data_IF_641312995218
#
_entry.id   IF_641312995218
#
_cell.length_a   1.000
_cell.length_b   1.000
_cell.length_c   1.000
_cell.angle_alpha   90.00
_cell.angle_beta   90.00
_cell.angle_gamma   90.00
#
_symmetry.space_group_name_H-M   'P 1'
#
loop_
_entity.id
_entity.type
_entity.pdbx_description
1 polymer ?
#
# COMPACT_ATOMS: atom_id res chain seq x y z
N UNK A 1 -3.20 7.14 16.62
CA UNK A 1 -2.94 6.65 15.50
C UNK A 1 -3.49 7.62 14.56
N UNK A 2 -2.30 8.07 13.52
CA UNK A 2 -2.91 9.18 12.78
C UNK A 2 -3.49 8.32 11.59
N UNK A 3 -4.81 9.24 10.57
CA UNK A 3 -5.47 8.52 9.23
C UNK A 3 -5.07 9.76 8.39
N UNK A 4 -4.49 9.24 7.31
CA UNK A 4 -4.40 10.07 6.35
C UNK A 4 -5.72 10.31 5.35
N UNK A 5 -6.48 11.22 5.02
CA UNK A 5 -7.67 11.05 3.95
C UNK A 5 -7.89 12.47 3.71
N UNK A 6 -7.99 12.18 2.13
CA UNK A 6 -8.28 13.43 1.43
C UNK A 6 -10.15 12.94 1.11
N UNK A 7 -10.92 13.57 1.40
CA UNK A 7 -12.59 12.68 0.96
C UNK A 7 -13.06 13.05 -0.57
N UNK A 8 -11.63 13.87 -1.39
CA UNK A 8 -12.57 13.51 -2.55
C UNK A 8 -12.03 12.36 -3.20
N UNK A 9 -11.06 11.71 -2.48
CA UNK A 9 -10.47 10.47 -2.96
C UNK A 9 -11.87 9.51 -3.79
N UNK A 10 -12.91 9.91 -3.11
CA UNK A 10 -14.15 9.10 -3.84
C UNK A 10 -14.95 9.62 -4.81
N UNK A 11 -13.89 10.67 -5.45
CA UNK A 11 -15.06 11.58 -6.65
C UNK A 11 -14.85 10.99 -7.93
N UNK A 12 -14.17 9.55 -8.06
CA UNK A 12 -13.83 9.03 -9.58
C UNK A 12 -14.37 7.48 -8.67
N UNK A 13 -15.11 6.96 -10.13
CA UNK A 13 -15.30 6.01 -10.59
C UNK A 13 -15.88 5.44 -11.83
N UNK A 14 -15.74 3.77 -11.78
CA UNK A 14 -16.08 3.33 -13.27
C UNK A 14 -17.56 2.18 -12.61
N UNK A 15 -18.10 2.27 -13.69
CA UNK A 15 -19.32 1.18 -13.41
C UNK A 15 -19.07 -0.25 -13.42
N UNK A 16 -18.68 -0.90 -12.46
CA UNK A 16 -18.59 -2.04 -11.99
C UNK A 16 -16.80 -2.81 -12.07
N UNK A 17 -16.30 -1.28 -11.40
CA UNK A 17 -15.03 -1.36 -11.56
C UNK A 17 -14.53 -2.10 -9.38
N UNK A 18 -14.06 -2.83 -9.50
CA UNK A 18 -13.38 -3.68 -8.30
C UNK A 18 -13.07 -2.36 -7.28
N UNK A 19 -12.03 -1.43 -7.56
CA UNK A 19 -11.76 -0.36 -7.26
C UNK A 19 -12.51 1.22 -7.32
N UNK A 20 -13.50 1.02 -6.29
CA UNK A 20 -14.37 1.77 -5.99
C UNK A 20 -14.59 2.89 -5.37
N UNK A 21 -15.33 4.01 -4.74
CA UNK A 21 -15.40 4.86 -3.96
C UNK A 21 -15.95 4.28 -2.51
N UNK A 22 -16.94 2.87 -2.52
CA UNK A 22 -17.11 2.23 -1.51
C UNK A 22 -16.00 1.87 -0.81
N UNK A 23 -14.90 1.46 -1.19
CA UNK A 23 -13.89 0.73 -0.33
C UNK A 23 -13.67 1.98 1.12
N UNK A 24 -14.03 3.36 0.75
CA UNK A 24 -12.96 4.23 1.86
C UNK A 24 -14.71 5.09 2.23
N UNK A 25 -15.80 5.02 1.70
CA UNK A 25 -17.15 5.51 1.98
C UNK A 25 -17.43 4.51 3.06
N UNK A 26 -17.40 3.25 2.80
CA UNK A 26 -17.67 2.95 4.19
C UNK A 26 -16.96 2.58 4.85
N UNK A 27 -15.43 2.24 5.17
CA UNK A 27 -14.67 2.25 5.96
C UNK A 27 -14.59 3.55 6.93
N UNK A 28 -14.53 5.08 6.45
CA UNK A 28 -14.52 6.14 7.32
C UNK A 28 -15.40 6.37 8.49
N UNK A 29 -16.72 6.13 8.60
CA UNK A 29 -17.65 5.91 8.95
C UNK A 29 -17.33 4.89 10.54
N UNK A 30 -17.25 3.68 9.80
CA UNK A 30 -17.08 2.17 10.88
C UNK A 30 -15.54 2.91 11.72
N UNK A 31 -14.60 3.30 11.08
CA UNK A 31 -13.36 3.95 11.87
C UNK A 31 -13.41 4.97 12.56
N UNK A 32 -14.49 5.87 12.63
CA UNK A 32 -14.66 7.04 13.38
C UNK A 32 -15.26 6.56 14.39
N UNK A 33 -16.46 5.80 14.21
CA UNK A 33 -17.20 5.38 15.81
C UNK A 33 -16.28 4.56 16.35
N UNK A 34 -15.52 3.58 15.77
CA UNK A 34 -14.80 2.31 17.04
C UNK A 34 -13.25 3.25 17.33
N UNK A 35 -13.07 4.16 17.03
CA UNK A 35 -11.66 4.93 17.21
C UNK A 35 -11.72 6.30 17.05
N UNK A 36 -12.97 6.99 18.36
CA UNK A 36 -12.62 8.25 18.28
C UNK A 36 -11.61 9.29 18.53
N UNK A 37 -10.47 8.72 19.01
CA UNK A 37 -9.30 9.17 19.71
C UNK A 37 -8.65 9.12 18.35
N UNK A 38 -8.44 8.72 17.08
CA UNK A 38 -7.33 8.95 16.49
C UNK A 38 -7.72 10.14 15.46
N UNK A 39 -6.52 11.06 14.90
CA UNK A 39 -6.48 12.27 14.81
C UNK A 39 -6.31 11.69 13.46
N UNK A 40 -7.42 12.79 12.27
CA UNK A 40 -7.84 12.92 10.64
C UNK A 40 -7.34 13.61 10.24
N UNK A 41 -6.03 13.88 9.72
CA UNK A 41 -5.55 14.40 8.91
C UNK A 41 -5.80 14.40 7.10
N UNK A 42 -6.04 15.46 6.45
CA UNK A 42 -6.44 15.72 4.98
C UNK A 42 -4.74 16.00 4.98
N UNK A 43 -4.09 15.03 4.04
CA UNK A 43 -2.73 15.10 3.36
C UNK A 43 -2.36 16.23 1.56
N UNK A 44 -1.48 17.32 1.94
CA UNK A 44 -1.17 18.07 1.03
C UNK A 44 -1.04 16.91 -0.12
N UNK A 45 -0.95 17.12 -1.96
CA UNK A 45 -0.84 16.72 -2.42
C UNK A 45 0.68 16.68 -3.08
N UNK A 46 1.58 15.71 -3.33
CA UNK A 46 2.93 15.24 -3.56
C UNK A 46 3.22 16.42 -5.00
N UNK A 47 4.28 16.95 -4.76
CA UNK A 47 5.16 17.83 -5.73
C UNK A 47 5.46 17.15 -6.84
N UNK A 48 5.97 18.15 -8.02
CA UNK A 48 6.57 17.06 -8.78
C UNK A 48 8.42 16.89 -8.48
N UNK A 49 9.07 17.35 -7.98
CA UNK A 49 10.37 16.73 -7.48
C UNK A 49 9.91 15.53 -5.98
N UNK A 50 9.22 15.26 -5.62
CA UNK A 50 8.45 13.78 -4.81
C UNK A 50 8.53 13.21 -5.95
N UNK A 51 7.81 13.28 -6.99
CA UNK A 51 7.28 12.20 -7.88
C UNK A 51 8.19 12.08 -8.53
N UNK A 52 8.87 12.92 -8.90
CA UNK A 52 10.24 12.38 -9.96
C UNK A 52 11.30 11.81 -9.21
N UNK A 53 11.07 11.86 -8.28
CA UNK A 53 12.40 10.11 -7.37
C UNK A 53 11.86 8.65 -7.96
N UNK A 54 10.43 8.98 -7.77
CA UNK A 54 10.13 7.35 -8.68
C UNK A 54 9.82 7.01 -9.73
N UNK A 55 9.13 8.67 -10.19
CA UNK A 55 9.05 8.63 -11.89
C UNK A 55 9.14 9.03 -12.77
N UNK A 56 9.30 9.15 -14.29
CA UNK A 56 9.91 9.82 -15.31
C UNK A 56 9.14 10.86 -15.50
N UNK A 57 9.71 12.17 -15.87
CA UNK A 57 8.77 13.57 -16.14
C UNK A 57 7.81 13.01 -17.18
N UNK A 58 7.78 12.08 -18.26
CA UNK A 58 7.05 11.82 -19.36
C UNK A 58 5.98 11.35 -18.81
N UNK A 59 5.94 10.00 -17.85
CA UNK A 59 4.92 9.64 -17.08
C UNK A 59 4.21 10.53 -16.10
N UNK A 60 4.45 11.09 -15.54
CA UNK A 60 3.76 11.92 -14.60
C UNK A 60 3.14 13.11 -15.84
N UNK A 61 3.91 13.53 -16.48
CA UNK A 61 2.96 14.72 -17.79
C UNK A 61 1.85 13.60 -18.04
N UNK A 62 1.97 12.34 -18.49
CA UNK A 62 0.77 11.77 -19.40
C UNK A 62 -0.27 11.60 -18.27
N UNK A 63 -0.13 11.12 -16.99
CA UNK A 63 -1.18 11.15 -16.16
C UNK A 63 -1.78 12.60 -15.91
N UNK A 64 -1.27 13.45 -15.48
CA UNK A 64 -2.08 14.56 -16.18
C UNK A 64 -2.99 15.35 -17.24
N UNK A 65 -2.29 14.70 -18.55
CA UNK A 65 -3.04 15.09 -19.79
C UNK A 65 -3.72 14.17 -20.26
N UNK A 66 -3.80 12.77 -20.32
CA UNK A 66 -4.39 11.40 -20.81
C UNK A 66 -6.25 11.61 -20.24
N UNK A 67 -6.89 11.27 -21.66
CA UNK A 67 -7.98 10.96 -21.34
C UNK A 67 -8.44 9.39 -21.50
N UNK A 68 -7.24 8.77 -22.62
CA UNK A 68 -7.31 7.49 -23.09
C UNK A 68 -7.04 6.86 -21.73
N UNK A 69 -7.62 5.63 -21.65
CA UNK A 69 -7.53 4.23 -20.53
C UNK A 69 -5.60 4.07 -20.52
N UNK A 70 -4.97 4.11 -19.64
CA UNK A 70 -3.62 3.63 -19.41
C UNK A 70 -3.92 2.01 -19.92
N UNK A 71 -4.60 1.17 -19.28
CA UNK A 71 -4.95 -0.78 -19.68
C UNK A 71 -6.13 -0.78 -19.81
N UNK A 72 -6.23 -1.87 -19.87
CA UNK A 72 -7.60 -2.68 -19.82
C UNK A 72 -8.49 -2.30 -18.30
N UNK A 73 -7.62 -2.40 -17.39
CA UNK A 73 -8.39 -2.46 -16.25
C UNK A 73 -7.91 -1.32 -15.35
N UNK A 74 -7.34 0.06 -15.76
CA UNK A 74 -6.71 1.24 -14.95
C UNK A 74 -7.44 1.99 -15.58
N UNK A 75 -8.48 2.84 -16.14
CA UNK A 75 -9.27 3.96 -16.49
C UNK A 75 -8.83 5.13 -16.77
N UNK A 76 -8.88 6.03 -17.43
CA UNK A 76 -8.94 7.34 -17.48
C UNK A 76 -9.95 8.26 -16.43
N UNK A 77 -9.91 8.99 -15.39
CA UNK A 77 -10.49 9.52 -15.14
C UNK A 77 -10.09 11.41 -15.19
N UNK A 78 -11.64 12.17 -14.97
CA UNK A 78 -11.29 13.60 -14.72
C UNK A 78 -10.19 13.73 -13.30
N UNK A 79 -9.36 14.55 -13.41
CA UNK A 79 -8.51 15.24 -12.51
C UNK A 79 -7.91 13.41 -11.49
N UNK A 80 -7.72 12.73 -12.22
CA UNK A 80 -6.89 11.65 -11.52
C UNK A 80 -5.65 11.88 -11.29
N UNK A 81 -5.06 12.67 -12.04
CA UNK A 81 -3.53 13.25 -11.79
C UNK A 81 -3.77 14.01 -9.83
N UNK A 82 -5.17 14.99 -9.30
CA UNK A 82 -5.07 15.27 -8.40
C UNK A 82 -5.27 14.10 -7.26
N UNK A 83 -5.99 13.27 -7.75
CA UNK A 83 -6.38 12.20 -6.40
C UNK A 83 -5.37 11.28 -6.14
N UNK A 84 -4.49 10.75 -7.23
CA UNK A 84 -2.96 10.31 -7.64
C UNK A 84 -1.88 10.82 -6.61
N UNK A 85 -1.53 12.09 -6.70
CA UNK A 85 -0.93 13.09 -6.28
C UNK A 85 -1.04 13.30 -4.48
N UNK A 86 -2.57 13.43 -4.56
CA UNK A 86 -2.41 13.35 -2.76
C UNK A 86 -2.78 12.23 -2.33
N UNK A 87 -2.87 11.22 -3.20
CA UNK A 87 -2.95 9.58 -2.06
C UNK A 87 -1.11 9.38 -2.12
N UNK A 88 0.03 9.75 -3.29
CA UNK A 88 1.00 10.26 -3.13
C UNK A 88 1.44 10.86 -1.59
N UNK A 89 1.05 12.17 -1.46
CA UNK A 89 1.33 12.77 -0.74
C UNK A 89 0.94 12.28 0.89
N UNK A 90 -0.30 11.50 0.96
CA UNK A 90 -0.57 10.94 2.02
C UNK A 90 0.39 9.55 2.24
N UNK A 91 0.97 9.34 1.60
CA UNK A 91 2.21 8.10 2.21
C UNK A 91 3.27 8.84 2.06
N UNK A 92 3.67 9.64 1.87
CA UNK A 92 4.60 10.90 2.47
C UNK A 92 4.66 11.07 3.78
N UNK A 93 3.46 11.84 4.22
CA UNK A 93 3.25 12.34 5.49
C UNK A 93 2.95 11.03 6.29
N UNK A 94 2.54 10.39 6.21
CA UNK A 94 2.27 9.28 6.44
C UNK A 94 3.97 8.25 7.24
N UNK A 95 4.66 8.28 6.25
CA UNK A 95 6.26 8.15 6.87
C UNK A 95 6.81 9.09 7.60
N UNK A 96 6.59 10.15 6.99
CA UNK A 96 7.18 11.80 7.86
C UNK A 96 6.55 11.48 9.23
N UNK A 97 5.49 10.95 9.74
CA UNK A 97 4.94 10.87 11.08
C UNK A 97 5.19 10.01 11.58
N UNK A 98 5.51 8.84 10.86
CA UNK A 98 6.06 7.66 11.38
C UNK A 98 7.70 7.59 12.08
N UNK A 99 8.68 8.42 11.47
CA UNK A 99 9.57 8.89 11.27
C UNK A 99 9.70 9.86 12.76
N UNK A 100 8.74 10.52 12.88
CA UNK A 100 8.22 11.38 14.42
C UNK A 100 7.76 11.09 15.27
N UNK A 101 7.48 9.02 15.17
CA UNK A 101 7.25 8.86 16.63
C UNK A 101 5.66 8.54 16.68
N UNK A 102 5.28 8.51 15.48
CA UNK A 102 3.58 8.96 15.09
C UNK A 102 3.31 7.11 14.34
N UNK A 103 2.04 6.44 14.79
CA UNK A 103 1.59 5.06 14.08
C UNK A 103 0.49 5.74 13.15
N UNK A 104 1.29 5.89 11.96
CA UNK A 104 0.06 6.49 10.68
C UNK A 104 -0.53 5.70 9.55
N UNK A 105 -1.51 5.69 8.89
CA UNK A 105 -1.90 4.76 8.07
C UNK A 105 -2.81 5.81 7.09
N UNK A 106 -2.26 5.47 6.03
CA UNK A 106 -2.83 6.62 4.41
C UNK A 106 -4.49 5.59 3.94
N UNK A 107 -5.18 5.94 4.88
CA UNK A 107 -6.66 5.71 3.51
C UNK A 107 -6.99 6.04 2.57
N UNK A 108 -6.27 5.99 1.49
CA UNK A 108 -6.49 6.74 0.08
C UNK A 108 -6.78 5.97 -0.96
N UNK A 109 -6.98 6.51 -1.89
CA UNK A 109 -7.05 5.97 -2.99
C UNK A 109 -6.63 7.03 -4.40
N UNK A 110 -5.79 6.52 -5.37
CA UNK A 110 -5.70 4.79 -6.00
C UNK A 110 -4.87 4.81 -5.23
N UNK A 111 -4.41 3.20 -5.50
CA UNK A 111 -3.50 2.52 -4.74
C UNK A 111 -2.39 2.61 -5.21
N UNK A 112 -1.44 1.78 -4.91
CA UNK A 112 0.24 2.69 -6.03
C UNK A 112 1.02 1.52 -6.09
N UNK A 113 1.18 0.40 -5.41
CA UNK A 113 2.05 -0.71 -6.19
C UNK A 113 2.66 -1.07 -6.98
N UNK A 114 1.05 -1.24 -7.92
CA UNK A 114 1.48 -1.72 -9.26
C UNK A 114 2.30 -0.52 -10.44
N UNK A 115 1.92 1.04 -10.20
CA UNK A 115 2.64 1.70 -10.68
C UNK A 115 3.77 1.71 -11.09
N UNK A 116 4.76 1.43 -11.98
CA UNK A 116 5.89 1.10 -12.48
C UNK A 116 6.49 2.52 -12.71
N UNK A 117 7.72 3.07 -12.90
CA UNK A 117 8.28 4.14 -12.80
C UNK A 117 7.78 5.05 -14.24
N UNK A 118 6.94 4.07 -15.32
CA UNK A 118 6.76 4.85 -17.05
C UNK A 118 5.55 4.47 -17.11
N UNK A 119 4.76 3.30 -16.38
CA UNK A 119 3.59 2.95 -16.85
C UNK A 119 2.57 2.73 -15.63
N UNK A 120 1.01 3.38 -15.55
CA UNK A 120 0.08 3.39 -14.78
C UNK A 120 -0.35 2.08 -14.88
N UNK A 121 -0.71 1.47 -14.08
CA UNK A 121 -1.35 -0.40 -14.15
C UNK A 121 -2.05 -1.02 -13.01
N UNK A 122 -2.98 -1.61 -13.15
CA UNK A 122 -3.51 -2.43 -11.78
C UNK A 122 -4.11 -1.21 -10.69
N UNK A 123 -4.77 -0.34 -11.69
CA UNK A 123 -5.60 0.43 -11.07
C UNK A 123 -4.63 1.22 -9.99
N UNK A 124 -3.35 1.78 -10.68
CA UNK A 124 -2.58 2.37 -10.08
C UNK A 124 -1.59 3.35 -10.80
N UNK A 125 -1.58 4.87 -10.13
CA UNK A 125 -1.11 5.89 -10.98
C UNK A 125 -0.38 6.12 -10.93
N UNK A 126 0.49 6.33 -9.75
CA UNK A 126 1.45 6.77 -8.83
C UNK A 126 1.71 5.74 -8.14
N UNK A 127 3.40 4.98 -8.00
CA UNK A 127 3.74 3.84 -6.39
C UNK A 127 3.86 5.09 -5.22
N UNK A 128 2.63 4.83 -4.40
CA UNK A 128 2.58 5.54 -3.50
C UNK A 128 3.82 5.27 -2.48
N UNK A 129 3.75 4.26 -2.06
CA UNK A 129 4.76 3.44 -0.95
C UNK A 129 6.21 3.75 -1.38
N UNK A 130 7.08 3.37 -3.06
CA UNK A 130 7.86 3.99 -3.46
C UNK A 130 8.57 5.31 -3.70
N UNK A 131 7.16 6.57 -3.61
CA UNK A 131 7.46 7.65 -3.84
C UNK A 131 8.32 8.11 -2.17
N UNK A 132 6.89 7.53 -0.95
CA UNK A 132 7.48 7.55 0.54
C UNK A 132 8.57 7.16 1.05
N UNK A 133 9.08 6.37 0.67
CA UNK A 133 10.60 5.47 0.89
C UNK A 133 11.49 6.13 -0.04
N UNK A 134 11.29 7.00 -0.95
CA UNK A 134 12.57 7.81 -1.71
C UNK A 134 12.53 9.31 -1.09
N UNK A 135 11.61 9.85 -0.71
CA UNK A 135 11.03 10.74 -0.02
C UNK A 135 11.87 10.76 1.43
N UNK A 136 11.53 9.61 2.27
CA UNK A 136 12.19 9.05 3.35
C UNK A 136 14.15 9.23 3.45
N UNK A 137 14.20 8.72 2.45
CA UNK A 137 16.15 8.49 2.44
C UNK A 137 16.36 9.90 2.04
N UNK A 138 15.80 10.59 1.28
CA UNK A 138 16.44 12.20 0.93
C UNK A 138 15.80 13.07 2.20
N UNK A 139 15.30 12.46 3.19
CA UNK A 139 15.52 13.63 4.23
C UNK A 139 15.69 12.68 5.47
N UNK A 140 16.37 12.02 5.26
CA UNK A 140 17.75 11.19 6.84
C UNK A 140 17.29 9.87 7.21
N UNK A 141 16.44 9.07 6.64
CA UNK A 141 16.01 7.93 6.92
C UNK A 141 17.84 7.11 6.01
N UNK A 142 18.76 6.35 6.64
CA UNK A 142 19.40 5.29 5.99
C UNK A 142 18.91 4.18 5.07
N UNK A 143 17.89 3.33 6.19
CA UNK A 143 17.43 2.21 5.64
C UNK A 143 16.10 2.40 5.94
N UNK A 144 15.19 2.34 4.79
CA UNK A 144 13.78 1.60 4.46
C UNK A 144 13.77 0.63 3.83
N UNK A 145 12.72 0.03 5.18
CA UNK A 145 11.97 -1.80 4.15
C UNK A 145 10.24 -1.10 4.19
N UNK A 146 10.11 -2.06 2.81
CA UNK A 146 8.69 -2.58 2.52
C UNK A 146 8.14 -3.79 2.48
N UNK A 147 7.17 -4.04 3.59
CA UNK A 147 6.61 -4.75 3.62
C UNK A 147 5.14 -5.14 2.75
N UNK A 148 5.26 -5.70 1.66
CA UNK A 148 3.86 -5.47 0.62
C UNK A 148 3.18 -7.20 1.01
N UNK A 149 2.09 -7.22 1.53
CA UNK A 149 1.31 -8.31 2.02
C UNK A 149 0.09 -8.01 1.54
N UNK A 150 0.01 -7.27 0.09
CA UNK A 150 -1.18 -7.58 -0.91
C UNK A 150 -1.19 -8.48 -1.89
N UNK A 151 -2.30 -9.71 -1.79
CA UNK A 151 -2.38 -10.63 -2.44
C UNK A 151 -1.81 -10.48 -3.99
N UNK A 152 -1.31 -9.31 -4.71
CA UNK A 152 -0.88 -8.98 -6.19
C UNK A 152 0.67 -8.97 -5.80
N UNK A 153 1.50 -9.25 -6.63
CA UNK A 153 2.98 -8.55 -6.52
C UNK A 153 2.92 -7.40 -6.81
N UNK A 154 3.54 -6.68 -5.82
CA UNK A 154 4.17 -5.05 -5.81
C UNK A 154 5.31 -4.74 -7.29
N UNK A 155 4.62 -5.48 -8.48
CA UNK A 155 5.34 -4.82 -9.21
C UNK A 155 6.45 -3.62 -9.43
N UNK A 156 5.61 -2.79 -9.56
CA UNK A 156 5.92 -0.92 -9.16
C UNK A 156 6.92 -1.07 -8.44
N UNK A 157 6.64 -0.74 -7.33
CA UNK A 157 7.04 -0.49 -6.41
C UNK A 157 8.71 -1.49 -6.17
N UNK A 158 8.33 -3.15 -6.56
CA UNK A 158 10.43 -3.75 -7.16
C UNK A 158 10.66 -3.14 -7.74
N UNK A 159 10.52 -2.56 -9.08
CA UNK A 159 10.98 -2.15 -10.16
C UNK A 159 11.79 -0.83 -10.08
N UNK A 160 11.07 -0.24 -9.47
CA UNK A 160 11.38 1.23 -8.09
C UNK A 160 12.48 1.36 -7.29
N UNK A 161 12.39 0.04 -6.62
CA UNK A 161 13.22 0.48 -5.30
C UNK A 161 14.30 -1.06 -5.62
N UNK A 162 14.77 -1.27 -7.13
CA UNK A 162 15.34 -2.92 -6.76
C UNK A 162 16.68 -2.06 -7.20
N UNK A 163 17.67 -2.55 -6.60
CA UNK A 163 19.31 -2.43 -6.56
C UNK A 163 19.75 -1.00 -6.17
N UNK A 164 18.55 -1.02 -4.73
CA UNK A 164 18.89 0.18 -4.13
C UNK A 164 19.52 -0.28 -2.56
N UNK A 165 20.70 -0.47 -2.11
CA UNK A 165 21.40 -0.92 -1.19
C UNK A 165 20.94 -0.56 -0.01
N UNK A 166 19.69 0.81 0.06
CA UNK A 166 19.27 1.58 1.35
C UNK A 166 17.88 0.96 1.81
N UNK A 167 17.48 0.45 0.45
CA UNK A 167 16.16 -0.24 0.80
C UNK A 167 15.57 -1.96 0.80
N UNK A 168 15.19 -2.49 1.68
CA UNK A 168 14.88 -4.23 1.48
C UNK A 168 12.95 -3.81 1.33
N UNK A 169 12.81 -4.95 0.20
CA UNK A 169 11.65 -5.15 -0.40
C UNK A 169 11.01 -6.78 -0.08
N UNK A 170 10.01 -6.85 0.41
CA UNK A 170 9.12 -7.83 0.59
C UNK A 170 7.66 -8.22 0.30
N UNK A 171 7.42 -9.17 -0.78
CA UNK A 171 6.34 -9.21 -1.75
C UNK A 171 5.65 -10.40 -1.40
N UNK A 172 4.19 -10.75 -0.83
CA UNK A 172 3.59 -11.93 -0.53
C UNK A 172 2.53 -11.40 -1.43
N UNK A 173 2.61 -12.35 -2.73
CA UNK A 173 1.81 -12.85 -3.84
C UNK A 173 0.97 -14.15 -4.16
N UNK A 174 0.02 -13.77 -4.15
CA UNK A 174 -0.33 -14.94 -5.04
C UNK A 174 0.31 -15.58 -6.51
N UNK A 175 0.59 -16.57 -7.02
CA UNK A 175 1.23 -17.11 -8.59
C UNK A 175 0.46 -18.26 -8.59
N UNK A 176 -0.11 -18.09 -9.77
CA UNK A 176 -0.34 -17.56 -10.93
C UNK A 176 -1.06 -16.06 -10.19
N UNK A 177 -1.34 -15.36 -10.66
CA UNK A 177 -1.89 -14.04 -10.70
C UNK A 177 -1.38 -12.96 -11.23
N UNK A 178 -2.35 -11.51 -11.28
CA UNK A 178 -1.65 -10.48 -11.77
C UNK A 178 -0.61 -9.55 -11.00
N UNK A 179 0.16 -9.07 -11.41
CA UNK A 179 0.41 -9.14 -13.03
C UNK A 179 1.64 -10.16 -13.69
N UNK A 180 1.65 -11.50 -12.95
CA UNK A 180 2.37 -12.45 -13.66
C UNK A 180 3.83 -12.56 -13.24
N UNK A 181 4.43 -11.93 -12.67
CA UNK A 181 6.03 -11.09 -11.75
C UNK A 181 5.89 -11.42 -10.70
N UNK A 182 7.69 -11.23 -9.90
CA UNK A 182 7.63 -11.68 -8.90
C UNK A 182 7.68 -12.80 -8.23
N UNK A 183 8.30 -13.76 -9.42
CA UNK A 183 8.92 -15.28 -9.59
C UNK A 183 9.78 -15.59 -8.92
N UNK A 184 11.11 -14.65 -8.53
CA UNK A 184 11.75 -15.18 -7.75
C UNK A 184 12.54 -13.92 -7.28
N UNK A 185 13.46 -13.87 -6.10
CA UNK A 185 13.96 -12.97 -5.28
C UNK A 185 15.63 -12.55 -6.29
N UNK A 186 15.81 -11.40 -5.93
CA UNK A 186 17.14 -10.63 -6.39
C UNK A 186 17.07 -9.36 -5.93
N UNK A 187 18.85 -9.55 -5.58
CA UNK A 187 18.99 -7.77 -5.03
C UNK A 187 18.71 -7.82 -3.61
N UNK A 188 17.78 -6.70 -3.50
CA UNK A 188 17.58 -6.16 -2.49
C UNK A 188 15.78 -6.44 -2.16
N UNK A 189 15.33 -7.45 -3.30
CA UNK A 189 13.89 -7.72 -3.30
C UNK A 189 13.77 -9.31 -2.97
N UNK A 190 13.12 -9.41 -1.68
CA UNK A 190 12.52 -10.66 -1.72
C UNK A 190 11.17 -11.36 -1.81
N UNK A 191 10.74 -11.90 -2.62
CA UNK A 191 9.44 -12.54 -3.17
C UNK A 191 9.37 -13.76 -2.70
N UNK A 192 7.62 -13.75 -2.61
CA UNK A 192 7.56 -15.21 -1.61
C UNK A 192 5.93 -15.27 -2.33
N UNK A 193 5.99 -16.20 -3.55
CA UNK A 193 4.88 -15.92 -4.38
C UNK A 193 4.19 -17.49 -3.44
N UNK A 194 2.90 -17.20 -3.30
CA UNK A 194 2.05 -18.40 -2.42
C UNK A 194 0.93 -18.74 -3.72
N UNK A 195 0.63 -20.21 -3.48
CA UNK A 195 -0.42 -20.90 -4.47
C UNK A 195 -1.56 -20.32 -3.92
N UNK A 196 -2.81 -20.49 -4.81
CA UNK A 196 -4.04 -20.35 -4.90
C UNK A 196 -4.64 -21.35 -4.27
N UNK A 197 -5.33 -20.73 -2.83
CA UNK A 197 -6.04 -21.93 -2.56
C UNK A 197 -4.97 -22.37 -1.20
N UNK A 198 -3.86 -21.79 -1.04
CA UNK A 198 -2.93 -22.21 0.36
C UNK A 198 -3.09 -21.71 1.38
N UNK A 199 -3.07 -23.24 2.53
CA UNK A 199 -3.86 -23.11 3.62
C UNK A 199 -3.27 -21.70 4.57
N UNK A 200 -4.30 -21.52 4.90
CA UNK A 200 -4.63 -20.09 5.85
C UNK A 200 -3.20 -20.33 6.49
N UNK A 201 -2.67 -21.15 7.54
CA UNK A 201 -1.99 -20.91 8.40
C UNK A 201 -0.32 -20.77 8.05
N UNK A 202 -0.25 -21.36 6.41
CA UNK A 202 0.89 -21.27 5.78
C UNK A 202 1.32 -20.37 5.11
N UNK A 203 -0.19 -19.55 4.60
CA UNK A 203 -0.15 -17.95 4.26
C UNK A 203 0.62 -17.36 5.43
N UNK A 204 0.26 -17.56 6.58
CA UNK A 204 0.40 -16.48 7.62
C UNK A 204 1.89 -16.68 8.18
N UNK A 205 2.54 -17.70 8.19
CA UNK A 205 3.79 -18.01 8.30
C UNK A 205 4.84 -17.55 7.16
N UNK A 206 4.51 -17.57 5.83
CA UNK A 206 4.83 -17.02 4.97
C UNK A 206 4.89 -15.58 5.37
N UNK A 207 4.09 -15.02 5.45
CA UNK A 207 3.89 -13.00 5.57
C UNK A 207 4.76 -13.12 7.07
N UNK A 208 4.81 -13.91 8.21
CA UNK A 208 5.53 -13.61 9.21
C UNK A 208 7.30 -13.50 9.08
N UNK A 209 7.66 -14.99 8.18
CA UNK A 209 9.01 -15.00 7.43
C UNK A 209 9.66 -13.64 7.08
N UNK A 210 8.43 -13.12 6.07
CA UNK A 210 8.75 -11.77 5.05
C UNK A 210 9.05 -10.91 5.91
N UNK A 211 8.16 -10.62 6.71
CA UNK A 211 8.53 -9.66 7.94
C UNK A 211 9.67 -9.85 8.63
N UNK A 212 10.02 -10.69 9.28
CA UNK A 212 11.30 -11.13 10.18
C UNK A 212 12.20 -10.75 9.30
N UNK A 213 13.11 -10.98 8.20
CA UNK A 213 13.38 -10.84 7.21
C UNK A 213 13.92 -9.33 6.45
N UNK A 214 12.73 -9.05 6.68
CA UNK A 214 13.12 -7.30 6.32
C UNK A 214 13.63 -6.43 7.53
N UNK A 215 13.20 -7.17 8.91
CA UNK A 215 13.71 -6.48 10.23
C UNK A 215 15.30 -7.32 10.30
N UNK A 216 15.80 -8.08 9.64
CA UNK A 216 17.40 -8.76 9.99
C UNK A 216 18.02 -7.18 8.53
N UNK A 217 17.71 -6.30 8.15
CA UNK A 217 18.07 -5.60 7.30
C UNK A 217 18.67 -4.08 8.15
N UNK A 218 18.05 -4.56 9.87
CA UNK A 218 17.75 -2.99 10.60
C UNK A 218 17.46 -1.67 9.82
N UNK A 219 15.96 -1.64 9.26
CA UNK A 219 15.45 -0.04 8.87
C UNK A 219 15.09 0.38 9.85
N UNK A 220 15.40 1.93 9.48
CA UNK A 220 15.08 3.07 10.40
C UNK A 220 13.48 3.29 10.30
N UNK A 221 13.27 2.71 9.34
CA UNK A 221 11.86 2.94 8.76
C UNK A 221 11.06 2.14 7.91
N UNK A 222 9.99 1.39 8.39
CA UNK A 222 8.94 0.32 7.85
C UNK A 222 7.91 0.93 7.29
N UNK A 223 7.67 0.56 5.83
CA UNK A 223 6.64 1.23 5.11
C UNK A 223 5.81 -0.28 4.93
N UNK A 224 4.48 -0.14 4.99
CA UNK A 224 3.69 -1.13 4.29
C UNK A 224 2.71 -0.90 3.74
N UNK A 225 3.06 -1.35 2.33
CA UNK A 225 1.41 -1.49 1.54
C UNK A 225 0.68 -2.63 1.72
N UNK A 226 -0.26 -2.14 2.49
CA UNK A 226 -1.20 -3.17 3.34
C UNK A 226 -2.66 -3.17 2.22
N UNK A 227 -2.00 -4.20 1.20
CA UNK A 227 -3.41 -4.89 0.82
C UNK A 227 -4.37 -5.77 1.56
N UNK A 228 -5.83 -5.97 1.66
CA UNK A 228 -6.73 -6.48 1.69
C UNK A 228 -6.70 -7.65 1.07
N UNK A 229 -6.93 -7.96 -0.39
CA UNK A 229 -7.58 -8.94 -0.77
C UNK A 229 -6.94 -10.24 -0.96
N UNK A 230 -6.06 -10.54 -0.02
CA UNK A 230 -5.68 -12.16 0.45
C UNK A 230 -6.65 -12.62 1.41
N UNK A 231 -8.08 -11.76 1.85
CA UNK A 231 -9.46 -11.74 2.03
C UNK A 231 -9.79 -13.59 1.36
N UNK A 232 -10.27 -14.03 2.34
CA UNK A 232 -10.98 -15.34 1.46
C UNK A 232 -12.01 -15.14 1.11
N UNK A 233 -13.26 -13.85 1.09
CA UNK A 233 -14.30 -13.37 0.18
C UNK A 233 -13.51 -12.36 -0.37
N UNK A 234 -12.46 -11.98 -1.00
CA UNK A 234 -12.19 -10.95 -1.95
C UNK A 234 -12.17 -11.49 -3.54
N UNK A 235 -13.02 -10.55 -4.27
CA UNK A 235 -13.72 -11.25 -5.66
C UNK A 235 -12.18 -11.30 -7.10
N UNK A 236 -11.17 -10.88 -6.53
CA UNK A 236 -10.00 -11.12 -7.54
C UNK A 236 -8.98 -11.89 -7.47
N UNK A 237 -8.61 -12.31 -6.14
CA UNK A 237 -8.01 -13.77 -5.93
C UNK A 237 -8.26 -14.81 -5.34
N UNK A 238 -7.88 -16.18 -5.05
CA UNK A 238 -7.91 -16.92 -4.43
C UNK A 238 -7.23 -17.18 -3.13
N UNK A 239 -7.22 -16.23 -2.59
CA UNK A 239 -6.42 -16.93 -0.93
C UNK A 239 -7.22 -16.94 0.15
N UNK A 240 -6.94 -17.05 1.46
CA UNK A 240 -7.59 -17.99 2.65
C UNK A 240 -7.60 -17.03 3.50
N UNK A 241 -7.10 -15.92 3.83
CA UNK A 241 -6.74 -15.68 4.81
C UNK A 241 -8.03 -14.77 5.67
N UNK A 242 -8.46 -14.73 6.63
CA UNK A 242 -9.57 -14.29 7.51
C UNK A 242 -9.25 -12.88 8.15
N UNK A 243 -10.74 -12.22 8.59
CA UNK A 243 -10.05 -10.78 9.75
C UNK A 243 -9.25 -11.02 10.67
N UNK A 244 -8.96 -12.24 11.43
CA UNK A 244 -8.35 -12.18 12.59
C UNK A 244 -6.69 -12.88 12.08
N UNK A 245 -6.28 -12.71 11.33
CA UNK A 245 -5.01 -13.07 10.28
C UNK A 245 -4.60 -11.62 9.87
N UNK A 246 -5.19 -10.93 9.61
CA UNK A 246 -4.93 -9.40 9.26
C UNK A 246 -5.06 -8.45 10.39
N UNK A 247 -5.61 -9.23 11.95
CA UNK A 247 -5.26 -8.72 13.04
C UNK A 247 -4.13 -9.19 13.70
N UNK A 248 -3.67 -10.24 13.26
CA UNK A 248 -2.12 -10.73 13.77
C UNK A 248 -0.75 -10.08 12.89
N UNK A 249 -1.28 -9.73 11.87
CA UNK A 249 -0.41 -8.81 11.05
C UNK A 249 -0.10 -7.62 11.68
N UNK A 250 -1.49 -6.85 12.09
CA UNK A 250 -1.28 -5.87 12.99
C UNK A 250 -0.26 -5.72 14.33
N UNK A 251 -0.77 -7.19 15.34
CA UNK A 251 -0.58 -7.57 16.43
C UNK A 251 1.33 -7.43 16.33
N UNK A 252 1.88 -7.70 14.86
CA UNK A 252 2.77 -7.83 14.64
C UNK A 252 3.86 -6.79 14.47
N UNK A 253 3.41 -5.78 13.90
CA UNK A 253 4.01 -4.24 14.07
C UNK A 253 4.04 -3.50 15.19
N UNK A 254 3.17 -3.93 16.10
CA UNK A 254 2.74 -3.38 17.65
C UNK A 254 4.24 -4.10 18.25
N UNK A 255 4.52 -4.87 18.08
CA UNK A 255 5.50 -5.41 18.72
C UNK A 255 6.78 -5.30 18.24
N UNK A 256 7.22 -4.62 17.05
CA UNK A 256 8.02 -3.89 16.43
C UNK A 256 8.50 -1.95 16.88
N UNK A 257 9.88 -2.23 17.43
CA UNK A 257 10.41 -0.90 17.99
C UNK A 257 10.97 0.00 16.62
N UNK A 258 10.16 0.13 15.41
CA UNK A 258 10.74 0.59 14.21
C UNK A 258 9.67 1.33 14.12
N UNK A 259 9.96 3.12 13.27
CA UNK A 259 9.14 3.97 12.97
C UNK A 259 8.11 2.90 11.89
N UNK A 260 6.86 3.18 11.94
CA UNK A 260 5.98 2.60 10.58
C UNK A 260 4.83 3.13 10.45
N UNK A 261 4.42 3.32 8.94
CA UNK A 261 3.44 3.51 8.47
C UNK A 261 3.14 2.57 7.07
N UNK A 262 1.74 2.92 7.46
CA UNK A 262 1.15 1.40 6.16
C UNK A 262 0.11 2.49 5.34
N UNK A 263 0.16 2.19 3.90
CA UNK A 263 -0.65 2.85 3.04
C UNK A 263 -1.28 1.53 2.38
N UNK A 264 -2.91 2.06 2.52
CA UNK A 264 -3.64 1.20 1.94
C UNK A 264 -3.91 0.73 -0.25
N UNK A 265 -3.57 -0.65 0.23
CA UNK A 265 -3.46 -0.64 -1.28
C UNK A 265 -4.77 -1.60 -2.02
N UNK A 266 -4.57 -2.93 -2.11
CA UNK A 266 -6.24 -3.75 -2.19
C UNK A 266 -6.66 -4.33 -1.70
N UNK A 267 -7.71 -4.60 -2.19
CA UNK A 267 -9.01 -5.26 -0.77
C UNK A 267 -10.43 -4.73 -1.79
N UNK A 268 -11.01 -5.57 -2.31
CA UNK A 268 -12.51 -5.29 -2.95
C UNK A 268 -13.34 -5.92 -2.56
N UNK A 269 -13.88 -6.68 -1.55
CA UNK A 269 -14.57 -7.29 -0.45
C UNK A 269 -15.11 -6.38 -0.08
N UNK A 270 -16.79 -6.61 -0.01
CA UNK A 270 -17.59 -5.91 1.02
C UNK A 270 -17.54 -5.54 2.56
N UNK A 271 -16.34 -6.76 2.89
CA UNK A 271 -16.03 -6.63 4.66
C UNK A 271 -14.61 -5.97 4.43
N UNK A 272 -13.79 -5.29 3.40
CA UNK A 272 -13.18 -4.02 3.60
C UNK A 272 -13.03 -3.63 4.99
N UNK A 273 -13.85 -2.75 5.49
CA UNK A 273 -13.94 -1.72 6.30
C UNK A 273 -13.31 -2.37 7.59
N UNK A 274 -14.30 -3.97 8.01
CA UNK A 274 -13.90 -4.76 8.74
C UNK A 274 -12.62 -5.69 8.66
N UNK A 275 -11.96 -5.28 8.18
CA UNK A 275 -10.63 -5.88 7.43
C UNK A 275 -9.39 -5.12 8.09
N UNK A 276 -9.74 -3.84 7.72
CA UNK A 276 -8.97 -2.48 7.95
C UNK A 276 -8.81 -2.36 9.59
N UNK A 277 -9.95 -2.04 9.98
CA UNK A 277 -10.11 -1.93 11.55
C UNK A 277 -9.51 -3.13 12.26
N UNK A 278 -9.89 -4.12 11.87
CA UNK A 278 -8.91 -5.85 12.70
C UNK A 278 -7.55 -5.32 12.87
N UNK A 279 -6.52 -4.59 11.93
CA UNK A 279 -5.74 -4.63 11.33
C UNK A 279 -4.85 -3.47 12.08
N UNK A 280 -5.67 -1.98 11.62
CA UNK A 280 -5.50 -1.11 12.59
C UNK A 280 -5.45 -1.38 14.24
N UNK A 281 -6.66 -1.58 14.85
CA UNK A 281 -7.02 -2.06 16.10
C UNK A 281 -5.89 -3.03 17.26
N UNK A 282 -5.76 -4.03 15.91
CA UNK A 282 -4.65 -4.81 16.52
C UNK A 282 -2.72 -4.12 16.84
N UNK A 283 -3.01 -3.15 15.38
CA UNK A 283 -1.14 -2.15 15.87
C UNK A 283 -1.54 -1.59 16.47
N UNK A 284 -2.81 -0.56 17.02
CA UNK A 284 -2.59 0.77 17.82
C UNK A 284 -3.50 0.45 19.11
N UNK A 285 -3.35 -0.76 19.93
CA UNK A 285 -4.39 -1.56 20.67
C UNK A 285 -4.38 -0.35 22.16
N UNK A 286 -4.21 0.80 22.14
CA UNK A 286 -3.91 1.84 23.19
C UNK A 286 -5.14 2.87 22.82
N UNK A 287 -5.98 2.97 21.74
CA UNK A 287 -6.59 3.93 21.25
C UNK A 287 -8.14 3.70 21.52
#
# INVERSE_FOLDING_TARGET
>A
MIIFLDPHCVEYSSAGHPERPERIIRAVPLLKERHPTWEWRQPRAANDAELLRAHSRKHIEFIAKTAEDFDLDTPAHPNIDKYSRKSAGAAIEAARAALGGERAFSLMRPPGHHATRNRAMGFCYFSNIAIATLDALENGANRVAIWDFDAHHGNGTEEIVARNPNIAFASIHQSPAYPGTGLTSFANIDNYPVAPGMPRSEHVDVAERALQKLLQFKPDLLLVSAGFDAYSGDPLVQMTLEQEDFASLGEWLCKIDIPTAAVLEGGYSDELPELIDAFLTAWDPSS
#
